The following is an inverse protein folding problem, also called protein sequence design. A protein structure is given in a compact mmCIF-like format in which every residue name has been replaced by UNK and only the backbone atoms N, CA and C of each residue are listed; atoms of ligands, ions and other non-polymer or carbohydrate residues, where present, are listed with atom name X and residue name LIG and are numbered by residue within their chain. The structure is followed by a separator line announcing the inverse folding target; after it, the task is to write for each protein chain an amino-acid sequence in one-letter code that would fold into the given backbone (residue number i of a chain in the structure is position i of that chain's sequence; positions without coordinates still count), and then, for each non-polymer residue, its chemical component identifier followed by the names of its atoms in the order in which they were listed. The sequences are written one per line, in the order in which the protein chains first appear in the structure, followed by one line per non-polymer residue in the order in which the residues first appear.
data_IF_365413785447
#
_entry.id   IF_365413785447
#
_cell.length_a   1.000
_cell.length_b   1.000
_cell.length_c   1.000
_cell.angle_alpha   90.00
_cell.angle_beta   90.00
_cell.angle_gamma   90.00
#
_symmetry.space_group_name_H-M   'P 1'
#
loop_
_entity.id
_entity.type
_entity.pdbx_description
1 polymer ?
#
# COMPACT_ATOMS: atom_id res chain seq x y z
N UNK A 1 -40.61 17.92 51.12
CA UNK A 1 -40.37 18.34 49.52
C UNK A 1 -38.82 17.76 48.91
N UNK A 2 -39.17 17.02 47.78
CA UNK A 2 -37.68 16.40 47.62
C UNK A 2 -37.30 17.58 46.37
N UNK A 3 -36.26 17.73 46.09
CA UNK A 3 -35.66 18.79 45.15
C UNK A 3 -35.10 18.22 43.91
N UNK A 4 -35.38 18.50 42.81
CA UNK A 4 -34.25 18.56 41.60
C UNK A 4 -33.77 16.87 40.95
N UNK A 5 -34.27 16.71 39.81
CA UNK A 5 -33.44 15.77 38.41
C UNK A 5 -31.93 16.33 38.36
N UNK A 6 -30.94 15.42 38.06
CA UNK A 6 -29.89 15.59 36.93
C UNK A 6 -29.07 14.41 36.35
N UNK A 7 -29.99 13.97 35.48
CA UNK A 7 -29.41 12.99 34.40
C UNK A 7 -28.77 13.68 33.96
N UNK A 8 -27.39 13.24 34.33
CA UNK A 8 -26.06 12.73 33.50
C UNK A 8 -25.49 11.99 33.25
N UNK A 9 -24.97 11.95 31.69
CA UNK A 9 -24.04 11.17 30.72
C UNK A 9 -23.21 10.20 31.08
N UNK A 10 -23.29 9.49 30.63
CA UNK A 10 -22.42 8.41 29.92
C UNK A 10 -22.58 7.23 29.41
N UNK A 11 -22.48 7.39 28.22
CA UNK A 11 -22.42 6.61 26.49
C UNK A 11 -21.13 5.65 26.81
N UNK A 12 -20.94 5.05 26.15
CA UNK A 12 -19.46 3.82 25.73
C UNK A 12 -18.35 3.25 26.71
N UNK A 13 -18.00 2.16 26.99
CA UNK A 13 -17.51 1.57 25.46
C UNK A 13 -17.89 -0.29 25.89
N UNK A 14 -18.60 -0.71 24.66
CA UNK A 14 -18.86 -2.31 24.44
C UNK A 14 -17.84 -1.85 22.82
N UNK A 15 -16.90 -1.74 23.41
CA UNK A 15 -15.47 -1.93 22.33
C UNK A 15 -14.33 -2.98 22.46
N UNK A 16 -14.98 -4.36 22.97
CA UNK A 16 -14.03 -5.29 22.35
C UNK A 16 -14.23 -5.43 21.36
N UNK A 17 -13.29 -4.66 20.09
CA UNK A 17 -12.37 -4.57 19.17
C UNK A 17 -11.27 -5.69 19.27
N UNK A 18 -11.70 -6.86 19.72
CA UNK A 18 -10.97 -7.99 19.16
C UNK A 18 -9.82 -7.67 18.90
N UNK A 19 -8.30 -8.17 18.97
CA UNK A 19 -7.51 -8.32 18.26
C UNK A 19 -7.75 -9.57 17.27
N UNK A 20 -8.75 -8.83 16.15
CA UNK A 20 -8.85 -9.69 14.99
C UNK A 20 -7.42 -8.57 14.31
N UNK A 21 -6.30 -10.21 13.81
CA UNK A 21 -5.96 -10.71 12.71
C UNK A 21 -4.79 -9.26 12.13
N UNK A 22 -3.86 -9.16 13.36
CA UNK A 22 -2.30 -9.38 12.87
C UNK A 22 -2.10 -10.63 12.50
N UNK A 23 -2.83 -11.21 11.24
CA UNK A 23 -3.09 -12.19 10.61
C UNK A 23 -1.64 -11.52 9.44
N UNK A 24 -0.06 -11.79 9.96
CA UNK A 24 0.55 -11.39 9.46
C UNK A 24 0.95 -11.80 8.20
N UNK A 25 0.09 -11.65 7.21
CA UNK A 25 -0.02 -12.15 5.96
C UNK A 25 1.65 -12.04 5.70
N UNK A 26 2.03 -13.10 5.02
CA UNK A 26 3.48 -13.71 5.03
C UNK A 26 3.78 -12.93 4.13
N UNK A 27 4.78 -12.15 5.35
CA UNK A 27 5.65 -10.73 4.18
C UNK A 27 6.51 -11.66 3.82
N UNK A 28 6.61 -12.00 2.50
CA UNK A 28 7.69 -12.37 1.47
C UNK A 28 8.17 -11.53 1.60
N UNK A 29 9.54 -11.30 2.80
CA UNK A 29 10.21 -10.59 2.57
C UNK A 29 11.11 -10.60 1.29
N UNK A 30 11.15 -9.84 0.43
CA UNK A 30 11.50 -10.45 -0.90
C UNK A 30 13.06 -8.85 -0.73
N UNK A 31 14.18 -9.78 -0.41
CA UNK A 31 14.99 -8.69 -0.25
C UNK A 31 15.56 -8.82 -1.67
N UNK A 32 15.66 -7.25 -1.94
CA UNK A 32 16.49 -6.87 -3.18
C UNK A 32 17.47 -6.22 -2.77
N UNK A 33 18.54 -6.97 -4.03
CA UNK A 33 20.19 -6.39 -4.03
C UNK A 33 20.04 -5.55 -5.66
N UNK A 34 20.08 -4.77 -5.93
CA UNK A 34 20.01 -3.84 -6.88
C UNK A 34 21.09 -3.00 -7.16
N UNK A 35 22.05 -2.33 -8.05
CA UNK A 35 22.40 -1.45 -8.28
C UNK A 35 21.93 -0.71 -9.72
N UNK A 36 21.28 0.19 -9.89
CA UNK A 36 20.67 1.07 -10.78
C UNK A 36 21.38 2.38 -10.75
N UNK A 37 21.96 2.60 -12.09
CA UNK A 37 22.35 3.77 -12.89
C UNK A 37 22.30 4.22 -13.68
N UNK A 38 21.15 5.42 -13.34
CA UNK A 38 20.39 6.29 -14.54
C UNK A 38 21.75 7.29 -15.22
N UNK A 39 21.59 7.89 -16.61
CA UNK A 39 22.45 8.64 -17.38
C UNK A 39 22.10 9.84 -17.82
N UNK A 40 21.91 11.00 -17.04
CA UNK A 40 21.49 12.22 -17.18
C UNK A 40 22.26 13.27 -18.14
N UNK A 41 21.62 14.29 -18.83
CA UNK A 41 22.36 15.29 -19.56
C UNK A 41 23.21 16.06 -18.25
N UNK A 42 22.53 16.42 -17.36
CA UNK A 42 23.07 17.14 -15.74
C UNK A 42 23.89 16.48 -15.33
N UNK A 43 23.94 15.13 -15.43
CA UNK A 43 24.60 14.20 -14.32
C UNK A 43 24.16 12.80 -14.28
N UNK A 44 24.92 11.80 -13.66
CA UNK A 44 24.78 10.68 -13.35
C UNK A 44 23.94 10.25 -11.91
N UNK A 45 22.72 9.06 -11.55
CA UNK A 45 22.24 8.92 -10.82
C UNK A 45 22.23 7.61 -10.38
N UNK A 46 22.89 7.47 -9.26
CA UNK A 46 22.81 5.63 -8.58
C UNK A 46 22.36 5.65 -7.51
N UNK A 47 21.75 4.33 -7.78
CA UNK A 47 20.62 3.94 -6.70
C UNK A 47 20.75 2.53 -6.34
N UNK A 48 20.45 2.17 -4.93
CA UNK A 48 20.35 0.80 -4.21
C UNK A 48 19.24 0.85 -3.56
N UNK A 49 18.13 0.10 -4.04
CA UNK A 49 17.27 0.02 -2.95
C UNK A 49 16.92 -1.44 -2.67
N UNK A 50 17.11 -0.92 -1.02
CA UNK A 50 16.70 -2.53 -0.45
C UNK A 50 15.39 -3.10 -0.06
N UNK A 51 14.20 -2.58 -0.68
CA UNK A 51 13.27 -3.16 -0.82
C UNK A 51 12.23 -3.13 -2.14
N UNK A 52 11.18 -3.54 -2.11
CA UNK A 52 10.33 -2.96 -3.72
C UNK A 52 9.82 -2.36 -3.47
N UNK A 53 9.56 -1.39 -2.68
CA UNK A 53 8.98 -0.13 -2.51
C UNK A 53 10.12 0.81 -2.72
N UNK A 54 10.82 0.89 -2.53
CA UNK A 54 12.13 2.10 -2.79
C UNK A 54 12.21 1.59 -4.11
N UNK A 55 12.23 0.07 -4.81
CA UNK A 55 12.54 0.13 -6.11
C UNK A 55 11.54 0.83 -6.99
N UNK A 56 10.12 0.59 -6.77
CA UNK A 56 9.19 0.97 -7.50
C UNK A 56 8.90 2.55 -7.19
N UNK A 57 9.46 3.62 -6.39
CA UNK A 57 9.78 4.78 -6.36
C UNK A 57 10.71 5.32 -7.48
N UNK A 58 11.92 4.61 -7.58
CA UNK A 58 12.93 4.58 -8.26
C UNK A 58 12.60 4.48 -9.48
N UNK A 59 12.01 3.49 -9.83
CA UNK A 59 11.43 3.17 -11.26
C UNK A 59 10.35 3.79 -11.68
N UNK A 60 9.59 4.91 -11.27
CA UNK A 60 8.35 5.75 -11.54
C UNK A 60 9.41 6.85 -11.81
N UNK A 61 9.62 7.04 -10.49
CA UNK A 61 10.54 8.44 -11.18
C UNK A 61 11.66 8.83 -12.40
N UNK A 62 12.08 7.55 -12.51
CA UNK A 62 12.72 7.67 -14.10
C UNK A 62 12.01 7.47 -15.36
N UNK A 63 10.72 6.97 -14.81
CA UNK A 63 9.56 6.76 -16.24
C UNK A 63 9.06 7.87 -16.39
N UNK A 64 8.91 8.70 -15.48
CA UNK A 64 7.80 10.21 -15.08
C UNK A 64 9.25 10.98 -15.61
N UNK A 65 10.85 11.05 -15.49
CA UNK A 65 11.83 12.04 -15.92
C UNK A 65 12.13 11.84 -17.40
N UNK A 66 11.99 10.28 -17.92
CA UNK A 66 11.99 9.87 -19.10
C UNK A 66 10.71 10.21 -20.37
N UNK A 67 9.26 9.85 -19.62
CA UNK A 67 7.92 9.87 -20.47
C UNK A 67 7.34 11.19 -20.64
N UNK A 68 7.37 11.30 -18.97
CA UNK A 68 6.81 12.41 -18.24
C UNK A 68 5.41 12.03 -17.83
N UNK A 69 4.68 12.51 -16.96
CA UNK A 69 3.68 11.90 -15.96
C UNK A 69 2.58 11.19 -16.52
N UNK A 70 1.94 11.41 -17.41
CA UNK A 70 0.74 11.10 -18.19
C UNK A 70 1.38 9.83 -18.57
N UNK A 71 2.17 9.70 -19.10
CA UNK A 71 2.57 8.22 -20.26
C UNK A 71 3.35 7.22 -19.07
N UNK A 72 3.91 7.68 -17.75
CA UNK A 72 4.01 6.90 -16.12
C UNK A 72 3.13 6.33 -16.17
N UNK A 73 2.14 7.18 -16.05
CA UNK A 73 0.81 6.60 -15.72
C UNK A 73 -0.07 5.40 -16.34
N UNK A 74 0.03 5.70 -17.45
CA UNK A 74 -0.58 4.89 -18.55
C UNK A 74 0.50 3.18 -18.70
N UNK A 75 1.57 3.52 -18.32
CA UNK A 75 2.17 2.56 -18.29
C UNK A 75 2.13 1.55 -17.36
N UNK A 76 2.07 2.31 -15.94
CA UNK A 76 1.77 1.86 -14.49
C UNK A 76 -0.04 1.17 -14.66
N UNK A 77 -0.50 1.20 -15.91
CA UNK A 77 -2.24 1.13 -15.44
C UNK A 77 -2.11 -0.34 -16.34
N UNK A 78 -1.46 -0.17 -17.30
CA UNK A 78 -1.22 -1.70 -17.82
C UNK A 78 -0.65 -2.80 -17.20
N UNK A 79 0.35 -2.13 -16.28
CA UNK A 79 0.84 -3.71 -15.26
C UNK A 79 -0.24 -4.17 -14.71
N UNK A 80 -1.11 -3.35 -14.24
CA UNK A 80 -2.44 -3.46 -13.20
C UNK A 80 -3.49 -4.57 -14.02
N UNK A 81 -3.33 -4.02 -15.45
CA UNK A 81 -4.71 -5.19 -16.09
C UNK A 81 -3.65 -6.72 -16.59
N UNK A 82 -2.51 -6.52 -16.57
CA UNK A 82 -2.00 -7.90 -16.10
C UNK A 82 -2.05 -8.65 -14.60
N UNK A 83 -2.37 -8.23 -14.01
CA UNK A 83 -2.25 -8.58 -12.05
C UNK A 83 -4.10 -8.53 -11.86
N UNK A 84 -4.74 -9.15 -12.82
CA UNK A 84 -6.25 -9.13 -12.47
C UNK A 84 -6.73 -9.36 -11.30
N UNK A 85 -7.04 -8.40 -10.26
CA UNK A 85 -6.84 -8.43 -8.58
C UNK A 85 -8.03 -10.01 -8.57
N UNK A 86 -7.64 -11.61 -8.18
CA UNK A 86 -7.56 -12.29 -7.99
C UNK A 86 -9.35 -12.21 -6.51
N UNK A 87 -9.37 -10.91 -6.68
CA UNK A 87 -10.98 -10.93 -6.22
C UNK A 87 -11.87 -12.36 -5.89
N UNK A 88 -11.26 -13.54 -5.78
CA UNK A 88 -11.37 -14.67 -6.12
C UNK A 88 -11.69 -15.92 -5.29
N UNK A 89 -12.02 -14.96 -3.77
CA UNK A 89 -12.29 -16.06 -2.64
C UNK A 89 -13.71 -15.84 -2.41
N UNK A 90 -14.68 -16.65 -3.53
CA UNK A 90 -15.79 -16.72 -3.75
C UNK A 90 -15.86 -18.32 -2.45
N UNK A 91 -16.30 -18.26 -1.25
CA UNK A 91 -16.55 -18.96 -0.74
C UNK A 91 -17.79 -19.98 -1.40
N UNK A 92 -17.71 -20.80 -2.45
CA UNK A 92 -19.06 -21.35 -1.82
C UNK A 92 -19.40 -22.23 -0.58
N UNK A 93 -20.37 -21.82 0.21
CA UNK A 93 -21.27 -22.03 1.45
C UNK A 93 -22.40 -23.25 0.65
N UNK A 94 -21.29 -24.73 0.77
CA UNK A 94 -22.42 -25.67 0.75
C UNK A 94 -22.43 -25.79 2.47
N UNK A 95 -23.58 -25.82 3.03
CA UNK A 95 -24.49 -26.47 3.31
C UNK A 95 -25.99 -26.39 3.59
#
# INVERSE_FOLDING_TARGET
MPKSECQKRGKMVNSSLELSDCTSAIMTTVSIDADIKAKWPEGHSSYSPGSPEELAIIGIDLLVKELGTEAAQSFIEQIFEKYPTNHGAGHPETA
#
